data_IF_726693714012
#
_entry.id   IF_726693714012
#
_cell.length_a   1.000
_cell.length_b   1.000
_cell.length_c   1.000
_cell.angle_alpha   90.00
_cell.angle_beta   90.00
_cell.angle_gamma   90.00
#
_symmetry.space_group_name_H-M   'P 1'
#
loop_
_entity.id
_entity.type
_entity.pdbx_description
1 polymer ?
#
# COMPACT_ATOMS: atom_id res chain seq x y z
N UNK A 1 10.86 16.70 -2.40
CA UNK A 1 10.95 16.46 -3.53
C UNK A 1 10.37 15.10 -3.65
N UNK A 2 9.57 14.94 -4.66
CA UNK A 2 8.64 13.30 -4.99
C UNK A 2 9.94 13.04 -5.88
N UNK A 3 10.56 11.94 -5.84
CA UNK A 3 11.26 10.81 -6.86
C UNK A 3 9.94 10.32 -7.30
N UNK A 4 9.46 10.64 -8.60
CA UNK A 4 8.85 10.13 -9.07
C UNK A 4 9.36 8.89 -9.77
N UNK A 5 9.24 7.91 -9.64
CA UNK A 5 10.01 6.37 -10.02
C UNK A 5 9.07 5.89 -11.38
N UNK A 6 8.52 6.83 -12.49
CA UNK A 6 7.91 6.71 -13.40
C UNK A 6 8.16 6.31 -14.63
N UNK A 7 9.07 5.07 -14.27
CA UNK A 7 9.81 4.09 -15.60
C UNK A 7 10.37 3.03 -15.20
N UNK A 8 10.22 2.13 -14.22
CA UNK A 8 10.86 0.86 -13.52
C UNK A 8 9.99 0.40 -14.73
N UNK A 9 10.08 -0.44 -15.91
CA UNK A 9 10.27 -1.42 -16.65
C UNK A 9 11.05 -2.65 -16.17
N UNK A 10 10.01 -4.11 -15.73
CA UNK A 10 10.36 -4.95 -15.31
C UNK A 10 11.04 -5.93 -16.49
N UNK A 11 12.10 -5.93 -16.76
CA UNK A 11 12.17 -7.77 -18.04
C UNK A 11 11.48 -8.39 -17.31
N UNK A 12 10.46 -8.89 -18.33
CA UNK A 12 9.23 -10.16 -18.01
C UNK A 12 9.92 -11.27 -18.04
N UNK A 13 10.87 -11.14 -19.04
CA UNK A 13 11.51 -12.63 -19.50
C UNK A 13 12.40 -12.92 -18.53
N UNK A 14 12.76 -12.25 -17.56
CA UNK A 14 13.93 -12.34 -16.36
C UNK A 14 13.43 -13.28 -15.54
N UNK A 15 14.23 -14.69 -15.19
CA UNK A 15 13.93 -15.55 -14.41
C UNK A 15 13.60 -15.82 -13.11
N UNK A 16 14.49 -14.70 -12.70
CA UNK A 16 14.04 -14.24 -10.80
C UNK A 16 12.51 -13.96 -11.03
N UNK A 17 12.24 -12.63 -12.18
CA UNK A 17 10.74 -11.88 -12.05
C UNK A 17 9.89 -12.71 -12.42
N UNK A 18 10.21 -13.97 -13.01
CA UNK A 18 9.08 -15.57 -13.39
C UNK A 18 9.12 -16.28 -11.89
N UNK A 19 10.49 -16.66 -11.12
CA UNK A 19 9.87 -17.06 -10.44
C UNK A 19 9.05 -16.54 -8.87
N UNK A 20 9.41 -15.51 -9.02
CA UNK A 20 8.89 -14.40 -8.05
C UNK A 20 7.45 -14.38 -8.35
N UNK A 21 7.03 -14.13 -9.92
CA UNK A 21 5.70 -13.95 -9.94
C UNK A 21 4.38 -14.05 -9.28
N UNK A 22 4.29 -15.43 -8.54
CA UNK A 22 2.98 -15.84 -8.01
C UNK A 22 2.47 -14.85 -6.54
N UNK A 23 3.96 -14.01 -6.38
CA UNK A 23 3.73 -12.98 -4.94
C UNK A 23 3.18 -12.09 -5.70
N UNK A 24 3.41 -11.64 -7.01
CA UNK A 24 2.36 -10.53 -7.45
C UNK A 24 1.09 -11.10 -7.65
N UNK A 25 0.31 -11.90 -7.94
CA UNK A 25 -1.07 -12.50 -8.01
C UNK A 25 -1.47 -12.31 -6.42
N UNK A 26 -0.83 -13.16 -5.65
CA UNK A 26 -1.11 -13.24 -4.48
C UNK A 26 -1.49 -11.69 -3.34
N UNK A 27 -0.42 -11.00 -4.16
CA UNK A 27 -0.14 -9.34 -3.47
C UNK A 27 -1.60 -8.65 -3.79
N UNK A 28 -1.67 -8.53 -5.02
CA UNK A 28 -3.19 -8.00 -5.95
C UNK A 28 -4.54 -8.45 -5.11
N UNK A 29 -3.71 -10.01 -5.08
CA UNK A 29 -5.57 -10.53 -4.56
C UNK A 29 -5.66 -10.12 -3.18
N UNK A 30 -5.13 -10.28 -2.47
CA UNK A 30 -4.73 -10.18 -0.94
C UNK A 30 -5.40 -8.51 -0.79
N UNK A 31 -4.91 -7.88 -1.83
CA UNK A 31 -4.80 -6.10 -1.61
C UNK A 31 -6.50 -6.37 -1.91
N UNK A 32 -6.74 -6.61 -3.18
CA UNK A 32 -8.41 -6.58 -3.47
C UNK A 32 -9.45 -6.51 -2.25
N UNK A 33 -9.10 -8.44 -1.77
CA UNK A 33 -9.97 -8.43 -1.12
C UNK A 33 -10.09 -7.83 0.07
N UNK A 34 -8.94 -6.99 0.92
CA UNK A 34 -8.81 -6.49 1.84
C UNK A 34 -9.35 -4.75 1.49
N UNK A 35 -9.03 -4.15 0.57
CA UNK A 35 -9.48 -2.78 0.03
C UNK A 35 -11.13 -3.28 -0.25
N UNK A 36 -12.17 -4.52 -0.40
CA UNK A 36 -13.44 -4.73 -0.94
C UNK A 36 -13.87 -5.05 -0.01
N UNK A 37 -13.33 -5.37 1.54
CA UNK A 37 -14.32 -5.50 2.75
C UNK A 37 -14.13 -4.42 3.46
N UNK A 38 -12.91 -3.73 3.34
CA UNK A 38 -13.16 -2.33 4.14
C UNK A 38 -13.49 -0.97 3.08
N UNK A 39 -14.61 -0.87 1.74
CA UNK A 39 -15.20 -0.47 0.88
C UNK A 39 -16.64 -0.74 1.35
N UNK A 40 -16.46 -1.72 1.40
CA UNK A 40 -18.02 -2.70 2.52
C UNK A 40 -18.47 -1.91 3.46
N UNK A 41 -17.77 -2.12 4.33
CA UNK A 41 -17.28 -1.47 5.99
C UNK A 41 -17.97 -0.19 5.53
N UNK A 42 -17.18 0.53 4.96
CA UNK A 42 -17.33 2.09 5.11
C UNK A 42 -18.45 2.53 4.48
N UNK A 43 -19.19 1.97 3.16
CA UNK A 43 -20.02 2.86 2.76
C UNK A 43 -21.14 2.05 3.79
N UNK A 44 -21.33 0.91 4.53
CA UNK A 44 -21.89 0.60 5.56
C UNK A 44 -22.20 2.09 6.88
N UNK A 45 -21.17 2.28 7.03
CA UNK A 45 -20.86 3.41 8.25
C UNK A 45 -21.51 4.58 7.59
N UNK A 46 -20.91 4.70 5.95
CA UNK A 46 -22.18 6.38 5.35
C UNK A 46 -23.26 6.20 5.32
N UNK A 47 -23.85 4.77 4.75
CA UNK A 47 -25.41 4.65 4.80
C UNK A 47 -26.26 4.70 5.87
N UNK A 48 -25.19 4.46 7.40
CA UNK A 48 -26.25 4.58 8.89
C UNK A 48 -25.62 6.10 9.13
N UNK A 49 -25.02 6.80 8.98
CA UNK A 49 -24.29 7.50 9.50
C UNK A 49 -23.81 8.90 8.35
N UNK A 50 -24.82 9.45 7.59
CA UNK A 50 -24.23 10.41 6.33
C UNK A 50 -23.39 11.72 6.54
N UNK A 51 -23.27 12.02 8.19
CA UNK A 51 -22.84 12.75 7.97
C UNK A 51 -20.95 12.98 8.43
N UNK A 52 -20.52 13.60 7.89
CA UNK A 52 -18.68 13.46 7.78
C UNK A 52 -18.30 13.96 8.85
N UNK A 53 -18.67 14.52 9.39
CA UNK A 53 -17.82 15.05 10.66
C UNK A 53 -17.99 14.04 11.68
N UNK A 54 -19.26 13.01 11.66
CA UNK A 54 -19.53 12.23 13.27
C UNK A 54 -18.30 10.44 12.74
N UNK A 55 -18.39 10.20 11.30
CA UNK A 55 -17.54 9.59 10.66
C UNK A 55 -16.10 9.76 10.38
N UNK A 56 -15.78 10.83 10.05
CA UNK A 56 -14.16 11.72 10.63
C UNK A 56 -14.28 12.97 10.91
N UNK A 57 -14.37 12.84 12.52
CA UNK A 57 -14.19 13.90 13.55
C UNK A 57 -13.16 15.01 12.83
N UNK A 58 -12.78 15.85 13.10
CA UNK A 58 -11.49 16.67 12.60
C UNK A 58 -11.06 16.55 13.90
N UNK A 59 -9.50 16.29 13.95
CA UNK A 59 -8.91 16.33 15.33
C UNK A 59 -8.97 17.51 15.75
N UNK A 60 -9.33 17.34 17.22
CA UNK A 60 -9.66 18.21 18.44
C UNK A 60 -8.15 18.87 18.44
N UNK A 61 -8.35 20.90 18.74
CA UNK A 61 -7.04 20.90 18.86
C UNK A 61 -6.19 20.28 20.13
N UNK A 62 -5.23 19.49 20.02
CA UNK A 62 -4.81 18.63 21.15
C UNK A 62 -3.35 19.47 21.53
N UNK A 63 -3.63 19.90 22.77
CA UNK A 63 -2.71 20.76 23.58
C UNK A 63 -0.81 20.59 23.08
N UNK A 64 0.02 21.66 22.86
CA UNK A 64 1.24 21.07 22.78
C UNK A 64 1.87 19.77 23.69
N UNK A 65 1.86 19.65 24.69
CA UNK A 65 2.23 19.02 25.82
C UNK A 65 2.47 17.37 25.56
N UNK A 66 2.20 16.85 24.27
CA UNK A 66 2.74 15.57 24.34
C UNK A 66 2.78 15.48 22.66
N UNK A 67 3.60 15.75 22.11
CA UNK A 67 3.52 16.22 20.71
C UNK A 67 3.87 15.19 19.37
N UNK A 68 4.78 14.15 19.89
CA UNK A 68 4.78 13.25 19.13
C UNK A 68 3.49 12.28 19.20
N UNK A 69 2.51 11.81 19.70
CA UNK A 69 1.85 11.06 19.83
C UNK A 69 0.40 11.54 19.10
N UNK A 70 0.33 12.51 20.15
CA UNK A 70 -1.00 13.86 19.29
C UNK A 70 -0.82 14.38 18.01
N UNK A 71 0.58 14.19 17.86
CA UNK A 71 0.80 14.89 16.05
C UNK A 71 0.31 13.94 14.89
N UNK A 72 0.57 12.46 15.73
CA UNK A 72 0.47 10.88 14.82
C UNK A 72 -1.21 10.74 14.79
N UNK A 73 -1.68 11.11 15.72
CA UNK A 73 -3.08 11.07 15.82
C UNK A 73 -4.34 11.89 15.07
N UNK A 74 -3.26 13.30 15.04
CA UNK A 74 -4.04 14.39 14.17
C UNK A 74 -3.85 13.95 12.68
N UNK A 75 -2.37 13.48 12.44
CA UNK A 75 -2.09 13.26 10.98
C UNK A 75 -3.21 11.76 10.48
N UNK A 76 -3.42 11.12 11.50
CA UNK A 76 -4.36 9.79 11.26
C UNK A 76 -5.71 9.89 10.89
N UNK A 77 -5.89 10.95 11.86
CA UNK A 77 -7.60 12.22 11.49
C UNK A 77 -7.50 12.12 10.08
N UNK A 78 -6.37 13.47 10.16
CA UNK A 78 -6.82 13.99 8.68
C UNK A 78 -6.94 13.09 7.60
N UNK A 79 -6.05 12.34 7.50
CA UNK A 79 -5.98 11.40 6.29
C UNK A 79 -6.64 10.49 6.09
N UNK A 80 -7.40 10.00 7.23
CA UNK A 80 -9.15 9.21 7.48
C UNK A 80 -10.42 10.31 6.75
N UNK A 81 -10.03 11.75 7.05
CA UNK A 81 -11.07 12.27 6.61
C UNK A 81 -11.08 12.56 5.16
N UNK A 82 -9.18 13.16 4.83
CA UNK A 82 -8.97 13.36 3.22
C UNK A 82 -9.61 11.94 2.21
N UNK A 83 -10.11 10.77 2.79
CA UNK A 83 -9.80 9.41 2.14
C UNK A 83 -11.37 9.43 2.22
N UNK A 84 -12.17 9.84 3.02
CA UNK A 84 -13.56 9.94 3.00
C UNK A 84 -13.98 10.87 1.78
N UNK A 85 -13.49 12.25 2.13
CA UNK A 85 -14.05 13.12 1.36
C UNK A 85 -13.75 13.00 -0.45
N UNK A 86 -12.56 11.52 -0.91
CA UNK A 86 -12.61 11.07 -1.92
C UNK A 86 -13.63 9.77 -2.52
N UNK A 87 -13.77 9.58 -1.39
CA UNK A 87 -14.60 8.32 -1.66
C UNK A 87 -16.00 8.35 -1.54
N UNK A 88 -16.39 9.94 -1.02
CA UNK A 88 -17.75 10.79 -1.35
C UNK A 88 -17.57 11.56 -2.09
N UNK A 89 -19.28 12.06 -2.25
CA UNK A 89 -19.53 13.20 -3.10
C UNK A 89 -20.25 13.81 -2.05
N UNK A 90 -20.11 15.52 -1.92
CA UNK A 90 -21.19 16.07 -1.44
C UNK A 90 -22.67 15.88 -1.43
N UNK A 91 -23.03 15.66 -0.74
CA UNK A 91 -24.79 16.55 -1.28
C UNK A 91 -24.76 17.63 -1.27
N UNK A 92 -25.49 18.61 -2.63
CA UNK A 92 -25.30 19.79 -3.03
C UNK A 92 -26.61 20.08 -2.36
N UNK A 93 -27.10 20.63 -1.21
CA UNK A 93 -28.05 21.05 -0.69
C UNK A 93 -28.99 22.41 -1.76
N UNK A 94 -30.32 22.17 -2.56
CA UNK A 94 -30.74 23.30 -3.14
C UNK A 94 -31.39 24.26 -1.91
N UNK A 95 -30.97 24.36 -0.86
CA UNK A 95 -31.68 25.32 0.16
C UNK A 95 -30.77 26.22 0.63
N UNK A 96 -29.35 25.33 0.13
CA UNK A 96 -27.83 25.99 0.76
C UNK A 96 -28.09 27.67 0.06
N UNK A 97 -28.58 28.39 0.66
CA UNK A 97 -28.36 30.10 0.35
C UNK A 97 -26.67 29.78 0.93
N UNK A 98 -26.15 30.74 -0.15
CA UNK A 98 -24.60 31.07 -0.45
C UNK A 98 -23.31 31.50 0.71
N UNK A 99 -24.11 31.14 2.00
CA UNK A 99 -23.51 31.33 3.34
C UNK A 99 -22.53 30.11 3.69
N UNK A 100 -21.40 30.17 3.35
CA UNK A 100 -20.62 28.82 3.82
C UNK A 100 -20.23 29.22 5.65
N UNK A 101 -21.66 28.69 6.04
CA UNK A 101 -21.55 28.80 7.80
C UNK A 101 -20.02 27.67 8.02
N UNK A 102 -19.27 28.50 8.66
CA UNK A 102 -18.36 27.85 9.04
C UNK A 102 -18.11 26.27 10.05
N UNK A 103 -19.65 25.24 10.03
CA UNK A 103 -19.90 24.60 11.08
C UNK A 103 -20.98 24.05 11.23
N UNK A 104 -21.73 24.11 9.85
CA UNK A 104 -22.51 22.49 9.58
C UNK A 104 -22.41 21.56 8.97
N UNK A 105 -22.76 20.56 9.91
CA UNK A 105 -21.83 19.04 9.64
C UNK A 105 -22.52 18.57 7.63
N UNK A 106 -20.65 18.47 7.07
CA UNK A 106 -21.62 18.00 5.70
C UNK A 106 -22.02 16.34 5.14
N UNK A 107 -22.69 16.77 4.75
CA UNK A 107 -23.58 15.29 4.42
C UNK A 107 -23.02 14.86 3.05
N UNK A 108 -22.83 13.74 3.49
CA UNK A 108 -22.00 12.99 2.49
C UNK A 108 -22.90 11.90 1.85
N UNK A 109 -22.62 11.66 0.51
CA UNK A 109 -23.07 10.19 -0.48
C UNK A 109 -21.82 9.36 -1.15
N UNK A 110 -21.98 8.32 -1.10
CA UNK A 110 -20.74 7.38 -1.45
C UNK A 110 -20.95 7.58 -2.77
N UNK A 111 -19.66 8.25 -3.46
CA UNK A 111 -19.13 7.99 -4.46
C UNK A 111 -18.79 6.24 -5.60
N UNK A 112 -19.43 5.77 -6.52
CA UNK A 112 -18.67 5.22 -7.21
C UNK A 112 -17.50 5.25 -8.15
N UNK A 113 -17.08 6.18 -8.58
CA UNK A 113 -15.97 6.45 -8.95
C UNK A 113 -15.05 7.18 -8.16
N UNK A 114 -15.02 7.09 -6.68
CA UNK A 114 -14.48 7.33 -5.42
C UNK A 114 -13.32 6.38 -5.13
N UNK A 115 -14.60 5.37 -5.00
CA UNK A 115 -14.62 3.55 -4.86
C UNK A 115 -13.43 3.08 -5.86
N UNK A 116 -13.63 3.20 -6.97
CA UNK A 116 -12.95 2.74 -8.64
C UNK A 116 -11.63 2.88 -8.33
N UNK A 117 -11.72 4.74 -8.16
CA UNK A 117 -10.44 5.01 -8.16
C UNK A 117 -9.48 4.74 -6.80
N UNK A 118 -10.06 4.29 -5.73
CA UNK A 118 -9.62 3.74 -4.56
C UNK A 118 -8.77 2.61 -4.53
N UNK A 119 -9.94 1.34 -5.34
CA UNK A 119 -9.59 -0.24 -5.76
C UNK A 119 -8.27 0.12 -6.87
N UNK A 120 -8.55 1.22 -7.56
CA UNK A 120 -7.21 1.53 -8.56
C UNK A 120 -5.92 1.33 -7.90
N UNK A 121 -6.06 2.15 -7.07
CA UNK A 121 -4.99 2.42 -6.54
C UNK A 121 -4.04 1.73 -5.25
N UNK A 122 -5.02 0.97 -5.07
CA UNK A 122 -4.60 0.13 -3.80
C UNK A 122 -4.05 -1.40 -4.83
N UNK A 123 -4.28 -1.67 -5.56
CA UNK A 123 -4.08 -2.65 -7.16
C UNK A 123 -2.41 -1.82 -7.13
N UNK A 124 -2.31 -0.68 -7.75
CA UNK A 124 -1.14 -0.16 -7.92
C UNK A 124 -0.16 0.12 -7.37
N UNK A 125 -0.61 -0.24 -5.94
CA UNK A 125 0.47 0.38 -5.02
C UNK A 125 0.85 -1.28 -4.67
N UNK A 126 0.30 -2.44 -4.56
CA UNK A 126 0.83 -3.48 -4.43
C UNK A 126 1.58 -4.14 -5.87
N UNK A 127 1.34 -3.63 -7.00
CA UNK A 127 2.31 -4.12 -8.05
C UNK A 127 3.54 -3.34 -7.88
N UNK A 128 3.83 -1.56 -7.48
CA UNK A 128 4.66 -1.36 -7.74
C UNK A 128 5.29 -1.75 -6.48
N UNK A 129 5.11 -2.01 -4.61
CA UNK A 129 5.82 -2.85 -4.09
C UNK A 129 6.53 -4.29 -4.35
N UNK A 130 5.67 -5.04 -5.32
CA UNK A 130 6.27 -6.20 -6.27
C UNK A 130 7.56 -5.39 -7.12
N UNK A 131 7.03 -4.34 -7.53
CA UNK A 131 8.54 -4.24 -8.45
C UNK A 131 9.43 -3.54 -7.72
N UNK A 132 9.01 -2.85 -6.95
CA UNK A 132 10.67 -3.20 -6.23
C UNK A 132 11.46 -3.89 -5.20
N UNK A 133 10.60 -5.03 -5.01
CA UNK A 133 10.93 -6.06 -4.59
C UNK A 133 12.07 -7.04 -5.47
N UNK A 134 11.55 -6.99 -6.77
CA UNK A 134 11.96 -7.41 -7.67
C UNK A 134 13.03 -7.01 -8.18
N UNK A 135 13.41 -5.74 -8.81
CA UNK A 135 14.56 -5.02 -8.95
C UNK A 135 15.79 -5.07 -7.77
N UNK A 136 15.09 -5.09 -6.43
CA UNK A 136 15.89 -5.28 -5.15
C UNK A 136 16.64 -6.82 -5.39
N UNK A 137 15.81 -7.80 -5.80
CA UNK A 137 16.35 -8.81 -5.38
C UNK A 137 17.77 -9.45 -6.95
N UNK A 138 16.90 -8.92 -8.06
CA UNK A 138 17.82 -8.58 -9.39
C UNK A 138 19.18 -8.03 -8.98
N UNK A 139 19.45 -6.83 -8.81
CA UNK A 139 20.32 -6.00 -7.65
C UNK A 139 20.84 -6.57 -6.89
N UNK A 140 20.81 -7.59 -6.22
CA UNK A 140 21.61 -8.15 -5.08
C UNK A 140 22.33 -9.52 -5.25
N UNK A 141 21.47 -10.52 -6.38
CA UNK A 141 21.48 -11.67 -6.79
C UNK A 141 22.64 -11.44 -8.24
N UNK A 142 22.73 -10.58 -8.83
CA UNK A 142 23.19 -10.16 -10.00
C UNK A 142 24.23 -9.00 -9.62
N UNK A 143 24.67 -8.71 -8.47
CA UNK A 143 25.39 -7.20 -8.36
C UNK A 143 26.71 -7.44 -8.65
N UNK A 144 27.52 -8.97 -8.79
CA UNK A 144 28.95 -9.11 -9.25
C UNK A 144 28.85 -9.61 -10.76
N UNK A 145 28.19 -9.18 -11.69
CA UNK A 145 27.68 -9.43 -12.85
C UNK A 145 27.68 -10.57 -13.30
N UNK A 146 27.52 -11.95 -12.34
CA UNK A 146 26.85 -13.21 -12.80
C UNK A 146 25.73 -13.39 -12.71
N UNK A 147 25.03 -13.62 -13.96
CA UNK A 147 23.70 -13.83 -14.28
C UNK A 147 22.67 -14.44 -14.04
N UNK A 148 22.15 -14.65 -13.31
CA UNK A 148 20.57 -16.00 -13.09
C UNK A 148 20.42 -16.76 -14.16
N UNK A 149 20.40 -18.18 -14.77
CA UNK A 149 20.13 -19.09 -15.37
C UNK A 149 18.91 -19.78 -14.59
N UNK A 150 18.74 -19.79 -14.19
CA UNK A 150 17.50 -20.34 -13.45
C UNK A 150 16.81 -20.35 -12.08
N UNK A 151 15.73 -19.96 -11.09
CA UNK A 151 15.35 -19.33 -10.34
C UNK A 151 14.24 -20.02 -9.71
N UNK A 152 14.06 -21.02 -8.43
CA UNK A 152 12.95 -21.59 -8.54
C UNK A 152 12.54 -20.80 -6.59
N UNK A 153 11.20 -20.43 -6.33
CA UNK A 153 10.94 -19.83 -4.99
C UNK A 153 10.31 -21.02 -4.12
N UNK A 154 10.90 -21.43 -3.48
CA UNK A 154 10.14 -22.34 -2.18
C UNK A 154 9.43 -21.85 -0.62
N UNK A 155 9.08 -22.31 -1.01
CA UNK A 155 8.47 -21.83 1.29
C UNK A 155 6.82 -21.34 1.54
N UNK A 156 6.25 -21.20 2.48
CA UNK A 156 5.24 -20.60 3.02
C UNK A 156 4.58 -19.81 1.64
N UNK A 157 3.41 -20.26 1.42
CA UNK A 157 2.64 -19.90 0.23
C UNK A 157 2.18 -18.04 0.97
N UNK A 158 2.04 -17.81 2.00
CA UNK A 158 1.56 -16.59 2.85
C UNK A 158 3.16 -15.70 2.61
N UNK A 159 2.05 -14.46 1.17
CA UNK A 159 2.74 -13.48 0.75
C UNK A 159 3.79 -13.02 1.68
N UNK A 160 4.98 -13.15 1.18
CA UNK A 160 6.31 -12.37 1.31
C UNK A 160 6.63 -13.05 3.18
N UNK A 161 6.22 -13.82 3.55
CA UNK A 161 6.58 -13.94 5.05
C UNK A 161 7.98 -15.02 5.95
N UNK A 162 7.83 -15.86 4.86
CA UNK A 162 9.16 -16.98 4.65
C UNK A 162 9.44 -17.80 3.39
N UNK A 163 9.72 -16.92 2.50
CA UNK A 163 9.96 -17.59 1.16
C UNK A 163 11.73 -17.98 1.04
N UNK A 164 12.18 -18.80 0.27
CA UNK A 164 13.54 -18.88 -0.09
C UNK A 164 13.67 -19.12 -1.20
N UNK A 165 14.27 -18.41 -1.66
CA UNK A 165 14.92 -17.94 -3.54
C UNK A 165 15.93 -18.90 -3.99
N UNK A 166 15.90 -20.19 -4.56
CA UNK A 166 17.23 -20.83 -4.63
C UNK A 166 17.59 -20.55 -6.07
N UNK A 167 18.45 -20.17 -6.18
CA UNK A 167 19.29 -19.45 -8.03
C UNK A 167 20.34 -19.84 -8.18
N UNK A 168 20.04 -20.80 -9.66
CA UNK A 168 21.36 -21.26 -10.31
C UNK A 168 22.04 -20.34 -10.82
N UNK A 169 23.46 -19.48 -11.21
CA UNK A 169 24.03 -18.73 -11.82
C UNK A 169 24.19 -19.27 -12.90
N UNK A 170 25.02 -18.30 -13.88
CA UNK A 170 25.59 -18.75 -15.32
C UNK A 170 26.87 -19.94 -15.17
N UNK A 171 27.53 -19.19 -13.78
CA UNK A 171 29.15 -20.54 -13.84
C UNK A 171 28.58 -21.90 -13.19
N UNK A 172 27.25 -21.36 -12.87
CA UNK A 172 26.78 -23.51 -12.52
C UNK A 172 26.47 -23.17 -10.69
N UNK A 173 27.21 -21.93 -10.32
CA UNK A 173 26.95 -21.74 -8.43
C UNK A 173 25.85 -21.55 -8.11
N UNK A 174 25.04 -22.34 -7.02
CA UNK A 174 23.80 -22.04 -6.26
C UNK A 174 23.87 -20.75 -5.43
N UNK A 175 22.88 -20.24 -5.37
CA UNK A 175 22.80 -19.21 -4.39
C UNK A 175 21.35 -19.24 -3.83
N UNK A 176 21.29 -19.61 -2.58
CA UNK A 176 19.95 -19.47 -1.44
C UNK A 176 19.78 -18.09 -0.75
N UNK A 177 18.86 -17.62 -1.28
CA UNK A 177 18.48 -16.71 -0.87
C UNK A 177 16.93 -16.50 0.17
N UNK A 178 17.14 -15.92 1.39
CA UNK A 178 16.05 -15.92 2.54
C UNK A 178 15.15 -14.48 2.21
N UNK A 179 13.83 -14.36 2.09
CA UNK A 179 13.08 -13.13 1.64
C UNK A 179 11.93 -13.18 2.76
N UNK A 180 12.09 -12.06 2.94
CA UNK A 180 10.84 -12.25 4.69
C UNK A 180 10.61 -10.32 4.38
N UNK A 181 8.84 -10.11 4.01
CA UNK A 181 8.72 -8.83 4.71
C UNK A 181 8.33 -8.59 6.08
N UNK A 182 9.10 -7.13 6.64
CA UNK A 182 8.79 -7.00 7.77
C UNK A 182 8.32 -5.25 7.67
N UNK A 183 7.35 -5.46 8.42
CA UNK A 183 6.60 -4.00 7.99
C UNK A 183 7.40 -3.13 9.32
N UNK A 184 7.82 -2.15 9.03
CA UNK A 184 8.72 -0.82 9.24
C UNK A 184 7.64 0.38 9.27
N UNK A 185 8.23 1.30 10.57
CA UNK A 185 7.35 2.58 10.62
C UNK A 185 8.68 3.65 10.52
N UNK A 186 8.48 4.85 9.49
CA UNK A 186 9.48 5.64 9.43
C UNK A 186 9.57 6.80 11.08
N UNK A 187 10.25 7.49 10.21
CA UNK A 187 10.85 8.73 11.56
C UNK A 187 9.39 9.40 11.84
N UNK A 188 8.95 9.42 10.93
CA UNK A 188 7.57 10.23 10.66
C UNK A 188 6.19 9.18 10.45
N UNK A 189 6.48 7.93 10.81
CA UNK A 189 5.10 7.56 11.91
C UNK A 189 4.60 6.30 10.46
N UNK A 190 4.78 6.62 9.49
CA UNK A 190 4.28 5.96 8.15
C UNK A 190 4.86 4.75 8.01
N UNK A 191 3.89 3.58 8.01
CA UNK A 191 3.86 2.12 8.15
C UNK A 191 4.70 2.15 6.51
N UNK A 192 5.61 0.78 6.16
CA UNK A 192 5.63 0.70 4.81
C UNK A 192 6.58 -0.56 5.34
N UNK A 193 6.67 -1.24 4.09
CA UNK A 193 7.19 -2.94 4.14
C UNK A 193 8.93 -2.76 3.42
N UNK A 194 9.26 -3.26 4.36
CA UNK A 194 10.70 -3.70 4.17
C UNK A 194 10.95 -4.98 3.75
N UNK A 195 11.43 -4.95 2.68
CA UNK A 195 12.02 -6.34 2.12
C UNK A 195 13.80 -6.66 2.07
N UNK A 196 13.54 -7.42 3.66
CA UNK A 196 15.36 -8.19 4.14
C UNK A 196 15.60 -9.19 3.19
N UNK A 197 16.55 -9.23 2.60
CA UNK A 197 17.10 -10.65 1.42
C UNK A 197 18.35 -10.59 1.79
N UNK A 198 18.45 -11.52 2.30
CA UNK A 198 19.76 -12.56 3.01
C UNK A 198 20.42 -13.61 2.19
N UNK A 199 21.73 -13.79 1.83
CA UNK A 199 21.92 -14.91 1.13
C UNK A 199 22.48 -16.29 2.17
N UNK A 200 22.01 -17.14 2.17
CA UNK A 200 21.81 -18.05 3.34
C UNK A 200 23.52 -18.72 2.83
N UNK A 201 23.96 -18.95 3.48
CA UNK A 201 25.92 -19.82 3.99
C UNK A 201 25.36 -21.78 3.85
#
# INVERSE_FOLDING_TARGET
MARTFKNLTLPENHVIIQAVRPLLDAAVAQATAQATAFLAELKAAIDAQPLLDILAPYPEYVSCHAPVLAQRTRTAKLEYRMLLERLTTELDDPNADDYSVPAMPTTVVWSKAGAEKYMAKVVSKAEHQYVAYALKLISKIECDGNVAQAAVLAGDERLWQLSVLTVTMQDGSVQRWQTKMIWNVSVLGNIFNQFPTRRLK
#
